data_IF_535153073220
#
_entry.id   IF_535153073220
#
_cell.length_a   1.000
_cell.length_b   1.000
_cell.length_c   1.000
_cell.angle_alpha   90.00
_cell.angle_beta   90.00
_cell.angle_gamma   90.00
#
_symmetry.space_group_name_H-M   'P 1'
#
loop_
_entity.id
_entity.type
_entity.pdbx_description
1 polymer ?
#
# COMPACT_ATOMS: atom_id res chain seq x y z
N UNK A 1 19.79 -3.51 -18.12
CA UNK A 1 19.08 -2.56 -17.66
C UNK A 1 18.06 -3.05 -16.45
N UNK A 2 18.36 -2.47 -15.42
CA UNK A 2 17.89 -2.24 -14.04
C UNK A 2 16.47 -2.66 -13.97
N UNK A 3 15.87 -3.58 -13.03
CA UNK A 3 14.61 -3.48 -12.84
C UNK A 3 14.72 -2.55 -12.04
N UNK A 4 13.29 -1.56 -12.47
CA UNK A 4 12.82 -0.45 -11.77
C UNK A 4 11.94 -0.81 -11.23
N UNK A 5 12.31 -1.24 -9.91
CA UNK A 5 11.43 -1.32 -8.56
C UNK A 5 10.64 -0.86 -7.73
N UNK A 6 9.51 -0.92 -8.51
CA UNK A 6 8.33 0.71 -7.91
C UNK A 6 8.45 1.11 -7.10
N UNK A 7 8.40 2.39 -6.24
CA UNK A 7 8.51 2.99 -5.09
C UNK A 7 7.93 1.93 -3.95
N UNK A 8 6.74 1.89 -4.06
CA UNK A 8 5.92 1.00 -2.83
C UNK A 8 6.99 -0.21 -2.13
N UNK A 9 7.60 -0.80 -3.29
CA UNK A 9 8.21 -1.68 -2.93
C UNK A 9 9.25 -1.93 -2.22
N UNK A 10 9.96 -0.38 -2.54
CA UNK A 10 10.70 -0.12 -1.78
C UNK A 10 10.23 -0.25 -0.58
N UNK A 11 9.64 1.06 -0.24
CA UNK A 11 8.91 1.03 1.26
C UNK A 11 8.60 -0.10 2.33
N UNK A 12 8.17 -1.10 1.65
CA UNK A 12 7.46 -2.38 1.89
C UNK A 12 9.06 -3.28 2.76
N UNK A 13 10.32 -3.08 1.59
CA UNK A 13 11.11 -3.41 2.48
C UNK A 13 11.74 -3.03 3.45
N UNK A 14 11.43 -1.90 3.95
CA UNK A 14 11.89 -1.39 4.91
C UNK A 14 11.35 -1.96 5.98
N UNK A 15 12.06 -1.98 6.85
CA UNK A 15 11.75 -2.99 7.93
C UNK A 15 11.48 -1.73 9.42
N UNK A 16 11.12 -0.57 9.19
CA UNK A 16 10.24 0.49 9.59
C UNK A 16 8.84 0.38 9.56
N UNK A 17 8.69 -0.18 8.54
CA UNK A 17 7.15 0.10 8.22
C UNK A 17 6.47 -1.05 9.42
N UNK A 18 6.59 -2.46 9.64
CA UNK A 18 6.38 -2.69 10.79
C UNK A 18 6.15 -2.31 12.25
N UNK A 19 6.62 -1.01 12.40
CA UNK A 19 6.89 -0.89 13.81
C UNK A 19 5.71 0.34 13.14
N UNK A 20 5.37 1.11 12.35
CA UNK A 20 3.92 2.10 12.49
C UNK A 20 2.46 1.22 12.96
N UNK A 21 1.83 2.24 14.09
CA UNK A 21 0.81 1.20 14.67
C UNK A 21 -0.12 1.27 13.73
N UNK A 22 -0.20 1.90 12.90
CA UNK A 22 -1.61 3.14 12.19
C UNK A 22 -1.91 1.00 11.37
N UNK A 23 -3.39 1.18 11.32
CA UNK A 23 -3.65 -0.40 10.81
C UNK A 23 -3.75 -0.54 9.43
N UNK A 24 -3.96 1.15 8.96
CA UNK A 24 -3.93 1.29 7.12
C UNK A 24 -3.13 2.08 6.91
N UNK A 25 -2.30 2.10 5.95
CA UNK A 25 -1.21 3.15 5.21
C UNK A 25 -1.86 3.20 4.00
N UNK A 26 -1.52 4.98 3.43
CA UNK A 26 -1.38 4.76 1.83
C UNK A 26 -0.28 5.28 1.39
N UNK A 27 0.29 4.65 0.34
CA UNK A 27 1.78 4.68 -0.16
C UNK A 27 1.81 5.36 -1.78
N UNK A 28 2.46 6.09 -1.94
CA UNK A 28 2.14 6.36 -3.46
C UNK A 28 2.74 5.41 -4.15
N UNK A 29 2.42 4.65 -5.23
CA UNK A 29 2.62 3.56 -5.64
C UNK A 29 4.21 3.97 -6.49
N UNK A 30 4.36 5.51 -7.14
CA UNK A 30 5.57 4.82 -7.95
C UNK A 30 6.59 6.01 -7.03
N UNK A 31 6.00 6.53 -6.32
CA UNK A 31 6.99 7.30 -5.32
C UNK A 31 7.61 6.39 -4.02
N UNK A 32 6.70 5.31 -3.29
CA UNK A 32 6.93 5.06 -2.23
C UNK A 32 6.54 5.21 -1.18
N UNK A 33 6.34 6.75 -1.02
CA UNK A 33 5.88 7.57 0.21
C UNK A 33 4.69 7.75 0.62
N UNK A 34 5.14 7.01 1.72
CA UNK A 34 3.79 7.09 2.73
C UNK A 34 3.12 8.77 3.21
N UNK A 35 1.92 8.94 2.28
CA UNK A 35 1.10 9.74 2.27
C UNK A 35 -0.25 9.72 3.26
N UNK A 36 -0.55 8.98 4.05
CA UNK A 36 -1.00 8.98 5.14
C UNK A 36 -1.72 7.49 5.96
N UNK A 37 -1.20 7.90 7.02
CA UNK A 37 -1.75 6.54 7.91
C UNK A 37 -3.55 6.65 8.54
N UNK A 38 -4.24 5.53 9.24
CA UNK A 38 -5.66 5.73 9.56
C UNK A 38 -5.69 4.42 10.23
N UNK A 39 -6.41 4.51 11.38
CA UNK A 39 -6.50 3.27 12.52
C UNK A 39 -7.57 2.30 12.25
N UNK A 40 -8.65 3.29 11.49
CA UNK A 40 -9.93 2.75 10.97
C UNK A 40 -10.74 3.00 9.87
N UNK A 41 -11.48 2.40 9.30
CA UNK A 41 -12.13 2.17 7.73
C UNK A 41 -12.53 3.49 7.73
N UNK A 42 -12.97 3.81 8.58
CA UNK A 42 -14.41 5.27 8.95
C UNK A 42 -13.42 6.35 8.00
N UNK A 43 -12.32 6.54 8.50
CA UNK A 43 -11.09 8.00 8.34
C UNK A 43 -10.47 7.77 6.73
N UNK A 44 -10.34 6.47 6.78
CA UNK A 44 -9.73 5.73 5.25
C UNK A 44 -10.96 6.39 4.27
N UNK A 45 -12.02 5.71 4.37
CA UNK A 45 -13.21 6.55 3.34
C UNK A 45 -13.20 7.95 3.42
N UNK A 46 -13.54 8.80 4.54
CA UNK A 46 -13.57 10.42 4.81
C UNK A 46 -12.76 10.90 4.02
N UNK A 47 -11.03 10.49 4.07
CA UNK A 47 -10.22 11.16 3.07
C UNK A 47 -10.21 11.06 1.79
N UNK A 48 -10.51 9.80 1.74
CA UNK A 48 -10.62 9.48 -0.04
C UNK A 48 -11.75 10.00 -0.58
N UNK A 49 -13.26 10.19 -0.19
CA UNK A 49 -14.09 10.98 -0.94
C UNK A 49 -13.75 12.67 -0.85
N UNK A 50 -12.67 13.08 -0.44
CA UNK A 50 -12.18 14.09 -0.40
C UNK A 50 -11.03 14.41 -1.10
N UNK A 51 -10.91 13.25 -1.78
CA UNK A 51 -9.15 13.72 -2.88
C UNK A 51 -9.58 13.70 -4.22
N UNK A 52 -8.97 14.84 -4.42
CA UNK A 52 -8.39 15.16 -5.71
C UNK A 52 -7.30 15.00 -6.69
N UNK A 53 -7.29 13.94 -6.70
CA UNK A 53 -5.71 13.47 -7.22
C UNK A 53 -6.10 12.01 -8.60
N UNK A 54 -5.56 12.20 -9.04
CA UNK A 54 -5.60 11.22 -10.65
C UNK A 54 -3.86 9.95 -10.15
N UNK A 55 -3.16 10.28 -9.32
CA UNK A 55 -1.87 9.67 -8.87
C UNK A 55 -2.80 8.01 -8.03
N UNK A 56 -2.16 7.00 -8.70
CA UNK A 56 -2.50 5.92 -8.55
C UNK A 56 -1.55 5.24 -6.82
N UNK A 57 -2.10 4.94 -5.68
CA UNK A 57 -2.26 4.76 -4.51
C UNK A 57 -2.27 3.91 -4.18
N UNK A 58 -1.17 2.89 -3.18
CA UNK A 58 -1.29 1.29 -2.63
C UNK A 58 -1.83 1.78 -1.00
N UNK A 59 -2.88 0.72 -1.02
CA UNK A 59 -3.65 1.25 0.20
C UNK A 59 -3.31 -0.09 1.24
N UNK A 60 -2.15 0.08 1.94
CA UNK A 60 -1.50 -1.38 2.84
C UNK A 60 -2.59 -1.47 3.99
N UNK A 61 -2.88 -2.46 4.34
CA UNK A 61 -3.87 -2.85 5.57
C UNK A 61 -3.54 -3.97 6.29
N UNK A 62 -4.13 -3.85 7.97
CA UNK A 62 -3.61 -5.08 8.72
C UNK A 62 -5.11 -5.03 9.68
N UNK A 63 -5.39 -6.29 10.01
CA UNK A 63 -5.92 -6.57 11.18
C UNK A 63 -7.43 -6.24 10.11
N UNK A 64 -8.09 -5.81 9.56
CA UNK A 64 -9.01 -5.22 8.54
C UNK A 64 -9.84 -6.15 7.36
N UNK A 65 -10.68 -5.87 7.60
CA UNK A 65 -11.09 -6.52 6.11
C UNK A 65 -12.13 -5.74 5.15
N UNK A 66 -11.91 -5.61 3.97
CA UNK A 66 -13.07 -4.80 3.02
C UNK A 66 -14.01 -5.49 2.49
N UNK A 67 -15.36 -5.19 2.61
CA UNK A 67 -15.85 -6.20 1.80
C UNK A 67 -16.11 -5.45 -0.01
N UNK A 68 -16.65 -6.63 -0.40
CA UNK A 68 -16.19 -6.33 -1.85
C UNK A 68 -16.85 -5.11 -2.31
N UNK A 69 -18.06 -4.36 -1.86
CA UNK A 69 -18.35 -3.07 -2.06
C UNK A 69 -17.51 -1.81 -1.99
N UNK A 70 -16.44 -1.98 -0.60
CA UNK A 70 -15.94 -0.95 0.18
C UNK A 70 -14.63 -1.21 -1.41
N UNK A 71 -14.04 -2.42 -1.81
CA UNK A 71 -13.01 -2.47 -2.42
C UNK A 71 -13.34 -2.08 -3.63
N UNK A 72 -14.31 -1.78 -4.20
CA UNK A 72 -14.86 -1.34 -5.78
C UNK A 72 -14.54 0.06 -5.17
N UNK A 73 -15.28 0.64 -4.36
CA UNK A 73 -15.14 2.42 -4.00
C UNK A 73 -13.89 2.72 -3.84
N UNK A 74 -12.75 2.17 -3.29
CA UNK A 74 -11.32 1.92 -3.02
C UNK A 74 -10.82 2.14 -4.57
N UNK A 75 -11.12 1.27 -5.67
CA UNK A 75 -10.27 0.75 -6.59
C UNK A 75 -11.08 2.37 -7.49
N UNK A 76 -12.19 2.96 -7.55
CA UNK A 76 -12.96 3.82 -8.57
C UNK A 76 -11.81 5.56 -7.88
N UNK A 77 -11.37 5.05 -6.71
CA UNK A 77 -10.71 6.39 -6.15
C UNK A 77 -8.91 6.18 -6.82
N UNK A 78 -8.69 4.71 -7.07
CA UNK A 78 -7.33 4.66 -7.98
C UNK A 78 -6.47 4.28 -6.60
N UNK A 79 -6.99 3.53 -5.72
CA UNK A 79 -6.56 2.78 -4.32
C UNK A 79 -6.42 1.40 -4.56
N UNK A 80 -5.22 0.72 -4.56
CA UNK A 80 -4.99 -0.54 -5.07
C UNK A 80 -4.76 -1.23 -3.55
N UNK A 81 -5.89 -2.23 -3.08
CA UNK A 81 -5.15 -3.15 -1.70
C UNK A 81 -4.24 -3.35 -1.60
N UNK A 82 -3.25 -3.32 -0.90
CA UNK A 82 -2.59 -4.77 -0.68
C UNK A 82 -3.01 -5.12 1.18
N UNK A 83 -3.10 -6.26 1.42
CA UNK A 83 -2.75 -6.39 2.76
C UNK A 83 -1.21 -7.33 3.30
N UNK A 84 -1.40 -8.19 4.36
CA UNK A 84 0.17 -8.64 4.99
C UNK A 84 0.48 -9.68 3.73
N UNK A 85 -0.66 -10.39 3.46
CA UNK A 85 0.41 -11.48 2.70
C UNK A 85 0.88 -11.08 1.01
N UNK A 86 0.21 -10.36 0.73
CA UNK A 86 0.96 -9.49 -0.36
C UNK A 86 2.10 -8.41 -0.15
N UNK A 87 2.16 -8.23 0.75
CA UNK A 87 3.35 -7.91 1.49
C UNK A 87 4.45 -8.48 1.37
N UNK A 88 4.08 -9.64 1.46
CA UNK A 88 5.54 -10.56 2.08
C UNK A 88 5.68 -11.65 0.70
N UNK A 89 4.69 -11.59 -0.37
CA UNK A 89 4.87 -12.03 -1.66
C UNK A 89 5.65 -11.12 -2.49
N UNK A 90 5.96 -10.04 -1.80
CA UNK A 90 6.55 -9.03 -2.74
C UNK A 90 8.13 -8.65 -2.12
N UNK A 91 8.33 -8.95 -0.97
CA UNK A 91 9.39 -8.94 -0.55
C UNK A 91 10.25 -9.91 -0.71
N UNK A 92 9.48 -11.03 -0.75
CA UNK A 92 10.08 -12.08 -0.88
C UNK A 92 10.18 -12.48 -2.39
N UNK A 93 9.53 -12.35 -3.41
CA UNK A 93 9.71 -11.63 -4.93
C UNK A 93 10.95 -10.69 -4.85
N UNK A 94 11.41 -9.56 -4.45
CA UNK A 94 12.14 -9.22 -4.26
C UNK A 94 13.51 -9.87 -3.94
N UNK A 95 13.63 -10.49 -2.78
CA UNK A 95 14.70 -10.82 -1.66
C UNK A 95 15.56 -11.80 -3.41
N UNK A 96 14.58 -12.83 -4.16
CA UNK A 96 14.93 -13.91 -5.11
C UNK A 96 15.57 -12.83 -5.99
N UNK A 97 15.13 -11.81 -6.37
CA UNK A 97 16.08 -10.97 -7.53
C UNK A 97 17.32 -10.86 -6.70
N UNK A 98 17.24 -10.20 -5.51
CA UNK A 98 18.39 -9.76 -5.26
C UNK A 98 19.73 -10.88 -5.00
N UNK A 99 19.13 -12.37 -4.68
CA UNK A 99 19.97 -13.21 -4.16
C UNK A 99 20.96 -13.99 -5.98
N UNK A 100 19.93 -13.56 -6.69
CA UNK A 100 20.86 -13.97 -8.56
C UNK A 100 21.25 -13.05 -8.91
N UNK A 101 22.23 -11.81 -8.66
CA UNK A 101 23.02 -11.19 -9.09
C UNK A 101 24.49 -11.24 -8.31
#
# INVERSE_FOLDING_TARGET
MGDFLPGYVTTFCDPNIDKLQMSILIIGKESGKIHAGFDSKKELFERVRNRKGSLTMVCYYRNIEFTPEEREVLWAYRLALFNKTDKERVVDSVKTILVRR
#
